data_IF_894731746702
#
_entry.id   IF_894731746702
#
_cell.length_a   1.000
_cell.length_b   1.000
_cell.length_c   1.000
_cell.angle_alpha   90.00
_cell.angle_beta   90.00
_cell.angle_gamma   90.00
#
_symmetry.space_group_name_H-M   'P 1'
#
loop_
_entity.id
_entity.type
_entity.pdbx_description
1 polymer ?
#
# COMPACT_ATOMS: atom_id res chain seq x y z
N UNK A 1 -27.79 36.07 38.07
CA UNK A 1 -27.67 36.54 36.70
C UNK A 1 -25.77 36.04 37.09
N UNK A 2 -25.55 36.53 36.96
CA UNK A 2 -24.03 36.42 37.18
C UNK A 2 -23.68 34.76 37.35
N UNK A 3 -24.25 34.18 38.05
CA UNK A 3 -24.26 32.47 38.38
C UNK A 3 -24.50 32.12 36.97
N UNK A 4 -25.92 32.18 36.44
CA UNK A 4 -26.14 31.40 34.87
C UNK A 4 -25.19 32.00 34.07
N UNK A 5 -24.36 33.24 33.41
CA UNK A 5 -23.75 33.38 32.76
C UNK A 5 -22.27 32.12 33.33
N UNK A 6 -21.95 32.35 34.31
CA UNK A 6 -20.56 31.13 34.94
C UNK A 6 -21.28 30.13 34.22
N UNK A 7 -22.63 29.33 33.82
CA UNK A 7 -22.77 27.88 33.69
C UNK A 7 -22.64 27.84 32.37
N UNK A 8 -23.11 28.66 31.71
CA UNK A 8 -23.48 28.82 30.44
C UNK A 8 -21.71 28.97 30.09
N UNK A 9 -20.43 29.85 30.54
CA UNK A 9 -19.28 29.72 30.04
C UNK A 9 -18.52 28.53 30.35
N UNK A 10 -19.04 27.64 31.36
CA UNK A 10 -19.00 26.29 31.99
C UNK A 10 -19.11 25.19 30.50
N UNK A 11 -20.08 25.03 30.18
CA UNK A 11 -21.04 24.17 29.05
C UNK A 11 -19.93 24.58 27.91
N UNK A 12 -20.10 26.03 27.47
CA UNK A 12 -19.38 25.96 26.29
C UNK A 12 -17.62 25.68 26.30
N UNK A 13 -17.13 25.55 27.35
CA UNK A 13 -15.53 24.74 27.67
C UNK A 13 -15.97 23.26 27.21
N UNK A 14 -17.09 22.65 27.90
CA UNK A 14 -16.81 21.06 27.52
C UNK A 14 -17.29 20.83 26.43
N UNK A 15 -17.96 21.91 25.08
CA UNK A 15 -18.19 21.55 23.91
C UNK A 15 -16.55 21.61 22.88
N UNK A 16 -15.45 22.22 23.38
CA UNK A 16 -14.69 22.39 21.93
C UNK A 16 -13.55 20.82 22.15
N UNK A 17 -13.33 20.20 23.50
CA UNK A 17 -12.55 19.39 23.14
C UNK A 17 -13.01 17.68 22.55
N UNK A 18 -13.62 17.85 22.03
CA UNK A 18 -14.39 16.55 20.97
C UNK A 18 -13.45 16.50 19.76
N UNK A 19 -12.75 17.53 19.24
CA UNK A 19 -13.00 17.37 17.36
C UNK A 19 -11.51 17.58 17.08
N UNK A 20 -10.37 17.23 17.96
CA UNK A 20 -9.35 16.62 17.89
C UNK A 20 -8.85 15.31 17.99
N UNK A 21 -9.44 14.74 17.75
CA UNK A 21 -9.21 13.07 17.72
C UNK A 21 -9.82 12.20 16.80
N UNK A 22 -11.20 13.28 15.58
CA UNK A 22 -11.57 12.63 14.60
C UNK A 22 -10.51 12.57 13.04
N UNK A 23 -9.58 13.50 12.88
CA UNK A 23 -8.54 13.73 12.14
C UNK A 23 -7.45 12.54 11.96
N UNK A 24 -7.52 11.76 10.77
CA UNK A 24 -6.69 10.69 10.34
C UNK A 24 -5.39 11.71 9.96
N UNK A 25 -4.26 11.55 9.80
CA UNK A 25 -3.20 12.04 10.14
C UNK A 25 -3.17 11.66 8.16
N UNK A 26 -2.48 12.54 7.77
CA UNK A 26 -2.05 12.16 6.01
C UNK A 26 -1.29 11.40 5.52
N UNK A 27 -0.19 10.68 6.80
CA UNK A 27 0.83 10.10 6.82
C UNK A 27 0.51 8.62 6.83
N UNK A 28 -0.45 8.13 7.92
CA UNK A 28 -0.99 7.45 8.42
C UNK A 28 -1.25 6.20 7.38
N UNK A 29 -0.88 4.95 7.24
CA UNK A 29 -0.98 3.86 6.37
C UNK A 29 -2.02 3.44 6.50
N UNK A 30 -3.26 3.20 5.55
CA UNK A 30 -4.47 2.46 5.82
C UNK A 30 -4.56 1.54 4.72
N UNK A 31 -3.66 1.17 3.60
CA UNK A 31 -3.66 -0.17 3.38
C UNK A 31 -2.56 -1.02 3.28
N UNK A 32 -2.75 -1.98 3.62
CA UNK A 32 -0.94 -3.19 3.77
C UNK A 32 -0.64 -3.08 2.64
N UNK A 33 0.98 -3.08 2.37
CA UNK A 33 1.60 -3.11 1.34
C UNK A 33 2.57 -4.02 1.37
N UNK A 34 2.81 -4.97 0.46
CA UNK A 34 3.46 -5.76 0.30
C UNK A 34 5.30 -5.25 -0.10
N UNK A 35 6.18 -5.77 0.72
CA UNK A 35 7.28 -5.39 0.19
C UNK A 35 8.71 -6.46 -0.17
N UNK A 36 8.97 -6.60 -1.78
CA UNK A 36 9.52 -7.25 -2.38
C UNK A 36 10.93 -7.21 -2.85
N UNK A 37 11.85 -7.78 -1.85
CA UNK A 37 13.43 -7.77 -2.60
C UNK A 37 13.25 -8.57 -3.86
N UNK A 38 14.59 -8.18 -4.70
CA UNK A 38 14.97 -9.39 -5.95
C UNK A 38 16.67 -9.59 -5.40
N UNK A 39 16.85 -10.73 -5.32
CA UNK A 39 18.33 -11.00 -5.43
C UNK A 39 18.74 -12.11 -6.24
N UNK A 40 20.19 -11.97 -6.50
CA UNK A 40 20.87 -12.77 -7.14
C UNK A 40 20.36 -14.08 -6.88
N UNK A 41 20.27 -14.75 -8.17
CA UNK A 41 19.55 -16.72 -7.91
C UNK A 41 21.25 -17.11 -7.56
N UNK A 42 22.58 -16.84 -8.35
CA UNK A 42 23.55 -17.32 -7.81
C UNK A 42 24.82 -16.68 -6.63
N UNK A 43 24.11 -15.27 -6.42
CA UNK A 43 23.98 -14.94 -4.70
C UNK A 43 23.42 -14.36 -4.28
N UNK A 44 22.51 -15.75 -2.90
CA UNK A 44 21.77 -14.94 -2.47
C UNK A 44 21.45 -13.98 -1.49
N UNK A 45 22.59 -13.56 -1.06
CA UNK A 45 22.52 -12.78 -0.04
C UNK A 45 23.17 -11.19 -0.55
N UNK A 46 23.01 -10.92 -2.40
CA UNK A 46 23.35 -9.36 -3.22
C UNK A 46 21.94 -9.06 -3.66
N UNK A 47 21.33 -7.97 -3.81
CA UNK A 47 20.49 -7.74 -4.30
C UNK A 47 20.15 -7.43 -5.56
N UNK A 48 19.73 -7.83 -6.41
CA UNK A 48 19.51 -7.32 -8.18
C UNK A 48 18.76 -7.27 -8.45
N UNK A 49 18.79 -5.96 -9.41
CA UNK A 49 18.36 -5.19 -10.35
C UNK A 49 17.16 -5.73 -11.23
N UNK A 50 16.07 -5.25 -11.15
CA UNK A 50 15.10 -5.90 -12.14
C UNK A 50 15.33 -5.42 -13.78
N UNK A 51 14.99 -5.82 -14.85
CA UNK A 51 14.82 -5.20 -15.77
C UNK A 51 13.44 -4.95 -16.57
N UNK A 52 12.91 -3.74 -17.11
CA UNK A 52 11.70 -3.35 -17.42
C UNK A 52 10.66 -4.56 -16.59
N UNK A 53 10.40 -4.11 -15.19
CA UNK A 53 9.18 -5.30 -14.48
C UNK A 53 8.31 -4.72 -14.29
N UNK A 54 6.88 -5.28 -14.81
CA UNK A 54 5.89 -5.01 -14.96
C UNK A 54 5.02 -6.21 -14.47
N UNK A 55 4.21 -5.23 -12.75
CA UNK A 55 3.00 -6.13 -12.26
C UNK A 55 2.12 -6.30 -12.28
N UNK A 56 0.87 -6.97 -12.38
CA UNK A 56 -0.15 -6.76 -12.98
C UNK A 56 -1.02 -7.47 -12.49
N UNK A 57 -2.23 -6.93 -11.32
CA UNK A 57 -2.70 -7.76 -10.48
C UNK A 57 -3.86 -8.53 -11.62
N UNK A 58 -4.28 -9.51 -11.27
CA UNK A 58 -5.56 -10.79 -11.42
C UNK A 58 -6.33 -9.81 -12.03
N UNK A 59 -7.16 -10.01 -13.09
CA UNK A 59 -8.42 -9.20 -13.05
C UNK A 59 -8.64 -7.62 -13.68
N UNK A 60 -6.90 -6.86 -13.65
CA UNK A 60 -6.32 -5.50 -13.67
C UNK A 60 -6.32 -5.82 -15.44
N UNK A 61 -6.12 -4.67 -16.03
CA UNK A 61 -5.68 -4.56 -17.63
C UNK A 61 -4.36 -3.21 -17.77
N UNK A 62 -4.33 -2.63 -16.91
CA UNK A 62 -3.22 -1.93 -16.33
C UNK A 62 -2.00 -2.43 -15.16
N UNK A 63 -0.85 -2.45 -15.38
CA UNK A 63 0.46 -2.60 -14.62
C UNK A 63 0.01 -1.45 -13.23
N UNK A 64 0.66 -1.83 -11.87
CA UNK A 64 1.21 -1.52 -10.69
C UNK A 64 1.73 0.22 -10.80
N UNK A 65 1.67 1.33 -10.82
CA UNK A 65 2.62 2.46 -11.11
C UNK A 65 3.73 2.36 -10.16
N UNK A 66 4.34 2.29 -10.40
CA UNK A 66 6.23 2.88 -9.69
C UNK A 66 6.71 3.73 -10.26
N UNK A 67 6.28 5.18 -9.07
CA UNK A 67 6.91 6.53 -9.55
C UNK A 67 6.42 7.04 -10.58
N UNK A 68 4.96 6.47 -11.47
CA UNK A 68 4.07 7.11 -12.61
C UNK A 68 4.15 6.11 -13.44
N UNK A 69 5.36 5.07 -13.33
CA UNK A 69 5.55 4.27 -14.89
C UNK A 69 5.03 3.04 -14.31
N UNK A 70 4.99 2.33 -15.50
CA UNK A 70 4.32 1.05 -15.46
C UNK A 70 5.35 0.06 -15.19
N UNK A 71 6.67 0.71 -15.31
CA UNK A 71 7.72 -0.68 -15.17
C UNK A 71 8.40 -0.09 -14.21
N UNK A 72 9.48 -1.10 -13.49
CA UNK A 72 10.63 -0.78 -12.71
C UNK A 72 12.09 -1.61 -12.84
N UNK A 73 13.09 -0.82 -12.71
CA UNK A 73 14.69 -1.75 -13.12
C UNK A 73 15.28 -1.41 -11.68
N UNK A 74 14.43 -1.27 -10.24
CA UNK A 74 15.07 -1.19 -9.07
C UNK A 74 15.15 -3.03 -8.45
N UNK A 75 15.91 -3.00 -7.32
CA UNK A 75 15.87 -4.17 -6.54
C UNK A 75 14.90 -4.22 -5.56
N UNK A 76 13.87 -3.51 -5.17
CA UNK A 76 12.75 -3.63 -4.65
C UNK A 76 11.56 -2.88 -5.13
N UNK A 77 10.22 -3.49 -4.24
CA UNK A 77 9.19 -3.50 -5.02
C UNK A 77 8.45 -2.61 -3.55
N UNK A 78 7.13 -1.78 -3.54
CA UNK A 78 5.48 -2.33 -2.90
C UNK A 78 4.75 -1.97 -3.32
N UNK A 79 3.90 -3.24 -3.31
CA UNK A 79 3.01 -3.74 -4.01
C UNK A 79 1.17 -3.64 -2.95
N UNK A 80 0.40 -3.21 -3.32
CA UNK A 80 -0.39 -3.37 -2.28
C UNK A 80 -1.33 -4.81 -2.29
N UNK A 81 -1.92 -5.29 -1.47
CA UNK A 81 -2.66 -6.52 -0.73
C UNK A 81 -3.85 -6.15 -0.94
N UNK A 82 -5.07 -6.75 -1.75
CA UNK A 82 -6.43 -6.95 -0.98
C UNK A 82 -6.77 -6.73 0.35
N UNK A 83 -7.71 -5.45 0.82
CA UNK A 83 -7.92 -5.97 1.87
C UNK A 83 -9.28 -6.71 2.34
N UNK A 84 -9.78 -6.92 1.43
CA UNK A 84 -10.65 -7.94 1.16
C UNK A 84 -10.60 -8.78 0.87
N UNK A 85 -10.87 -10.25 1.65
CA UNK A 85 -10.20 -11.77 1.17
C UNK A 85 -9.24 -12.08 1.79
N UNK A 86 -8.32 -13.33 1.41
CA UNK A 86 -7.15 -13.83 2.05
C UNK A 86 -5.93 -13.83 0.65
N UNK A 87 -6.72 -13.62 -0.28
CA UNK A 87 -5.65 -14.07 -1.66
C UNK A 87 -5.29 -13.06 -2.53
N UNK A 88 -4.30 -12.48 -2.66
CA UNK A 88 -3.58 -11.35 -4.21
C UNK A 88 -2.84 -12.10 -4.58
N UNK A 89 -3.43 -12.08 -6.42
CA UNK A 89 -2.21 -12.36 -7.47
C UNK A 89 -2.25 -11.94 -8.36
N UNK A 90 -0.66 -11.90 -8.49
CA UNK A 90 0.20 -10.79 -9.78
C UNK A 90 0.50 -11.57 -10.52
N UNK A 91 1.09 -11.14 -11.71
CA UNK A 91 1.28 -11.42 -12.90
C UNK A 91 2.50 -10.64 -12.97
N UNK A 92 4.34 -11.10 -13.04
CA UNK A 92 5.03 -10.51 -12.92
C UNK A 92 6.20 -10.70 -14.32
N UNK A 93 6.15 -9.70 -15.04
CA UNK A 93 6.52 -9.89 -16.23
C UNK A 93 7.72 -9.12 -16.40
N UNK A 94 8.98 -10.02 -16.61
CA UNK A 94 10.52 -9.35 -16.82
C UNK A 94 10.79 -8.65 -18.33
N UNK A 95 11.53 -7.94 -18.90
CA UNK A 95 11.58 -6.89 -19.81
C UNK A 95 10.46 -6.72 -20.34
N UNK A 96 9.71 -6.58 -20.00
CA UNK A 96 8.28 -6.28 -20.26
C UNK A 96 8.23 -5.07 -21.60
N UNK A 97 7.80 -5.34 -22.84
CA UNK A 97 7.69 -4.28 -24.09
C UNK A 97 9.10 -4.50 -24.68
N UNK A 98 9.78 -5.92 -24.07
CA UNK A 98 10.76 -6.22 -25.56
C UNK A 98 10.48 -6.72 -26.30
N UNK A 99 11.05 -5.93 -28.03
CA UNK A 99 10.94 -6.36 -29.08
C UNK A 99 11.06 -8.05 -29.24
N UNK A 100 11.60 -8.89 -28.67
CA UNK A 100 12.20 -10.15 -28.57
C UNK A 100 11.20 -10.89 -27.73
N UNK A 101 10.37 -11.75 -28.19
CA UNK A 101 9.65 -12.11 -26.86
C UNK A 101 10.04 -13.05 -26.62
N UNK A 102 11.12 -13.78 -27.28
CA UNK A 102 12.35 -15.05 -26.16
C UNK A 102 12.57 -14.37 -24.96
N UNK A 103 13.08 -12.92 -24.93
CA UNK A 103 13.41 -12.03 -23.61
C UNK A 103 12.46 -11.91 -22.50
N UNK A 104 11.27 -11.78 -22.84
CA UNK A 104 10.42 -11.66 -22.22
C UNK A 104 9.93 -13.09 -21.04
N UNK A 105 10.06 -12.56 -19.71
CA UNK A 105 9.45 -13.67 -19.12
C UNK A 105 8.42 -13.51 -17.85
N UNK A 106 7.51 -14.27 -17.90
CA UNK A 106 6.14 -13.82 -17.08
C UNK A 106 6.29 -14.86 -16.00
N UNK A 107 6.02 -14.89 -14.87
CA UNK A 107 5.82 -15.33 -13.47
C UNK A 107 4.30 -15.03 -13.19
N UNK A 108 3.67 -15.61 -12.64
CA UNK A 108 2.25 -15.73 -11.90
C UNK A 108 2.54 -16.30 -10.30
N UNK A 109 2.63 -14.84 -9.28
CA UNK A 109 2.78 -15.11 -8.19
C UNK A 109 1.32 -15.36 -7.58
N UNK A 110 0.82 -16.22 -6.21
CA UNK A 110 -0.64 -15.75 -5.70
C UNK A 110 0.50 -15.82 -4.01
N UNK A 111 -0.44 -14.70 -3.62
CA UNK A 111 0.09 -14.11 -2.19
C UNK A 111 -1.22 -14.98 -1.24
N UNK A 112 -1.32 -15.34 -0.31
CA UNK A 112 -2.13 -16.03 0.46
C UNK A 112 -1.83 -15.46 1.98
N UNK A 113 -2.53 -15.27 2.40
CA UNK A 113 -2.48 -13.87 4.14
C UNK A 113 -3.39 -14.22 4.77
N UNK A 114 -3.83 -13.63 6.31
CA UNK A 114 -4.47 -13.24 6.88
C UNK A 114 -4.56 -11.99 7.18
N UNK A 115 -6.04 -11.43 7.14
CA UNK A 115 -6.29 -9.68 7.55
C UNK A 115 -6.19 -9.56 9.28
N UNK A 116 -5.85 -8.56 9.63
CA UNK A 116 -6.41 -8.30 11.12
C UNK A 116 -6.76 -6.55 10.66
N UNK A 117 -8.08 -6.18 11.48
CA UNK A 117 -8.34 -4.98 11.51
C UNK A 117 -7.74 -4.25 12.81
N UNK A 118 -6.84 -2.99 12.30
CA UNK A 118 -6.25 -2.64 13.56
C UNK A 118 -6.93 -1.13 13.83
N UNK A 119 -7.08 -0.65 14.87
CA UNK A 119 -7.87 0.66 15.18
C UNK A 119 -6.50 1.59 15.18
N UNK A 120 -6.42 2.54 14.53
CA UNK A 120 -5.70 3.29 14.37
C UNK A 120 -6.14 5.11 14.83
N UNK A 121 -7.29 5.33 14.30
CA UNK A 121 -7.82 6.75 14.85
C UNK A 121 -9.50 6.05 14.16
N UNK A 122 -10.30 7.17 15.05
CA UNK A 122 -11.78 7.39 14.55
C UNK A 122 -11.58 7.80 12.79
N UNK A 123 -10.73 8.37 12.56
CA UNK A 123 -10.82 9.07 11.37
C UNK A 123 -10.23 7.77 10.12
N UNK A 124 -9.07 7.05 10.52
CA UNK A 124 -8.50 6.49 9.66
C UNK A 124 -9.09 4.98 9.80
N UNK A 125 -9.85 4.19 10.74
CA UNK A 125 -10.73 3.29 11.11
C UNK A 125 -11.84 2.45 9.88
#
# INVERSE_FOLDING_TARGET
MKKTILLLLAVAFTFSSCEKDDICDANTPTTPRLVIGFYDFLNPSVLKNVSNLKVVGEGMTNGILFNGNQTTNGNTISIPLKTVGTTTTYSFTLNSGNTNPALVDEDIIKFDYTTRELFVSRACG
#
